data_IF_201037582527
#
_entry.id   IF_201037582527
#
_cell.length_a   1.000
_cell.length_b   1.000
_cell.length_c   1.000
_cell.angle_alpha   90.00
_cell.angle_beta   90.00
_cell.angle_gamma   90.00
#
_symmetry.space_group_name_H-M   'P 1'
#
loop_
_entity.id
_entity.type
_entity.pdbx_description
1 polymer ?
#
# COMPACT_ATOMS: atom_id res chain seq x y z
N UNK A 1 -18.97 2.41 10.89
CA UNK A 1 -19.03 1.46 9.80
C UNK A 1 -17.94 0.82 9.52
N UNK A 2 -16.74 1.48 8.94
CA UNK A 2 -15.32 1.07 8.85
C UNK A 2 -14.80 -0.01 9.78
N UNK A 3 -15.23 0.51 10.83
CA UNK A 3 -14.92 -0.29 12.12
C UNK A 3 -15.13 -1.31 12.52
N UNK A 4 -16.72 -2.18 12.16
CA UNK A 4 -16.88 -3.20 12.13
C UNK A 4 -15.91 -4.09 10.78
N UNK A 5 -15.74 -3.61 9.76
CA UNK A 5 -15.07 -4.41 9.20
C UNK A 5 -13.83 -4.61 9.33
N UNK A 6 -12.89 -3.87 9.69
CA UNK A 6 -11.61 -4.01 10.34
C UNK A 6 -10.92 -4.34 11.80
N UNK A 7 -12.54 -4.13 12.65
CA UNK A 7 -12.26 -4.44 14.07
C UNK A 7 -10.97 -5.66 14.26
N UNK A 8 -9.96 -5.16 14.63
CA UNK A 8 -8.89 -6.01 15.55
C UNK A 8 -7.65 -6.13 14.96
N UNK A 9 -7.59 -4.99 13.48
CA UNK A 9 -6.68 -5.32 12.62
C UNK A 9 -6.05 -3.80 12.73
N UNK A 10 -4.52 -3.89 13.06
CA UNK A 10 -3.87 -2.31 12.60
C UNK A 10 -4.06 -2.06 11.29
N UNK A 11 -4.46 -1.30 10.59
CA UNK A 11 -5.17 -0.73 9.49
C UNK A 11 -3.98 0.19 8.92
N UNK A 12 -3.46 0.08 7.91
CA UNK A 12 -2.16 0.83 7.10
C UNK A 12 -2.67 1.55 5.74
N UNK A 13 -3.01 2.99 5.61
CA UNK A 13 -2.52 2.77 3.67
C UNK A 13 -1.46 2.97 3.40
N UNK A 14 -0.81 2.07 2.48
CA UNK A 14 0.32 2.72 1.97
C UNK A 14 0.75 3.48 0.65
N UNK A 15 1.64 4.01 0.26
CA UNK A 15 1.91 4.02 -1.09
C UNK A 15 4.00 4.57 -0.92
N UNK A 16 4.13 4.36 -2.22
CA UNK A 16 6.00 4.28 -2.56
C UNK A 16 5.95 5.74 -3.57
N UNK A 17 7.07 6.41 -3.50
CA UNK A 17 7.97 6.74 -4.39
C UNK A 17 9.14 6.05 -4.92
N UNK A 18 9.72 5.83 -5.91
CA UNK A 18 10.53 4.82 -6.21
C UNK A 18 11.28 5.76 -7.65
N UNK A 19 12.42 5.41 -7.66
CA UNK A 19 13.27 5.92 -8.89
C UNK A 19 12.87 5.40 -9.95
N UNK A 20 12.08 4.73 -10.40
CA UNK A 20 11.67 4.38 -11.66
C UNK A 20 9.86 3.12 -11.35
N UNK A 21 9.61 2.40 -12.64
CA UNK A 21 8.24 1.15 -12.89
C UNK A 21 9.17 0.06 -12.46
N UNK A 22 10.09 -0.23 -12.72
CA UNK A 22 10.86 -1.59 -12.55
C UNK A 22 11.07 -2.00 -11.70
N UNK A 23 10.44 -2.82 -10.72
CA UNK A 23 10.66 -3.79 -9.26
C UNK A 23 12.17 -3.73 -9.45
N UNK A 24 12.70 -4.74 -10.41
CA UNK A 24 14.02 -5.38 -10.93
C UNK A 24 15.12 -3.55 -10.67
N UNK A 25 14.96 -3.00 -11.49
CA UNK A 25 15.83 -2.07 -11.34
C UNK A 25 16.52 -0.66 -10.70
N UNK A 26 14.82 -0.59 -10.14
CA UNK A 26 14.26 0.81 -8.88
C UNK A 26 13.96 0.44 -8.33
N UNK A 27 14.44 1.54 -7.36
CA UNK A 27 14.65 1.70 -6.07
C UNK A 27 13.52 2.55 -5.14
N UNK A 28 13.21 2.13 -4.10
CA UNK A 28 12.41 2.74 -3.35
C UNK A 28 12.94 4.08 -3.32
N UNK A 29 12.27 5.44 -2.77
CA UNK A 29 13.00 6.65 -2.60
C UNK A 29 11.86 7.45 -1.37
N UNK A 30 10.51 6.86 -1.31
CA UNK A 30 10.19 7.36 -0.32
C UNK A 30 9.32 6.09 0.16
N UNK A 31 8.76 5.85 1.34
CA UNK A 31 7.24 4.90 1.91
C UNK A 31 6.65 5.72 2.66
N UNK A 32 5.55 5.67 2.83
CA UNK A 32 4.37 5.83 3.93
C UNK A 32 3.53 4.96 3.79
N UNK A 33 3.30 4.74 5.33
CA UNK A 33 2.20 3.62 6.26
C UNK A 33 1.50 4.70 6.79
N UNK A 34 0.42 4.84 6.92
CA UNK A 34 -0.08 5.82 7.69
C UNK A 34 -1.54 5.22 7.91
N UNK A 35 -2.13 5.59 9.32
CA UNK A 35 -3.27 4.85 10.13
C UNK A 35 -3.58 4.68 11.27
N UNK A 36 -4.25 3.14 11.80
CA UNK A 36 -3.87 3.13 13.14
C UNK A 36 -3.70 1.96 13.53
N UNK A 37 -2.99 1.70 14.86
CA UNK A 37 -3.01 0.05 15.41
C UNK A 37 -4.09 -0.51 15.49
N UNK A 38 -4.84 -1.64 16.45
CA UNK A 38 -6.11 -2.46 16.85
C UNK A 38 -6.49 -1.88 17.62
N UNK A 39 -5.93 -1.49 18.36
CA UNK A 39 -6.26 -0.16 19.69
C UNK A 39 -6.96 1.30 19.50
N UNK A 40 -6.86 1.17 18.07
CA UNK A 40 -6.80 3.07 17.33
C UNK A 40 -6.15 4.09 17.76
N UNK A 41 -4.62 3.98 18.21
CA UNK A 41 -3.66 4.59 18.35
C UNK A 41 -3.04 4.90 16.82
N UNK A 42 -3.14 6.51 17.01
CA UNK A 42 -2.05 6.76 15.45
C UNK A 42 -0.97 6.12 15.07
N UNK A 43 -1.01 5.59 13.46
CA UNK A 43 0.23 5.51 13.35
C UNK A 43 0.35 6.06 12.16
N UNK A 44 1.90 7.31 12.11
CA UNK A 44 2.01 8.35 11.16
C UNK A 44 3.58 7.85 10.55
N UNK A 45 3.70 6.92 9.48
CA UNK A 45 5.31 6.27 9.42
C UNK A 45 5.57 7.15 7.72
N UNK A 46 6.02 7.97 7.45
CA UNK A 46 6.58 8.51 6.15
C UNK A 46 8.11 9.37 6.20
N UNK A 47 8.71 8.29 5.31
CA UNK A 47 10.10 8.46 5.64
C UNK A 47 10.57 8.29 4.25
N UNK A 48 11.62 9.52 3.82
CA UNK A 48 12.39 9.54 2.36
C UNK A 48 14.01 8.48 2.76
N UNK A 49 13.71 7.94 1.54
CA UNK A 49 14.75 6.63 1.52
C UNK A 49 15.55 6.62 0.95
N UNK A 50 17.16 6.40 0.77
CA UNK A 50 18.13 6.51 0.08
C UNK A 50 18.30 5.55 -0.56
N UNK A 51 17.65 5.30 -2.27
CA UNK A 51 17.82 4.37 -3.08
C UNK A 51 19.56 3.72 -3.33
N UNK A 52 20.60 4.52 -3.36
CA UNK A 52 21.44 4.15 -3.60
C UNK A 52 21.95 4.51 -4.71
N UNK A 53 21.16 4.95 -5.69
CA UNK A 53 21.16 4.99 -7.17
C UNK A 53 21.03 6.27 -7.21
N UNK A 54 21.22 6.85 -8.26
CA UNK A 54 20.91 8.46 -8.68
C UNK A 54 19.19 8.23 -9.38
N UNK A 55 18.38 9.08 -9.01
CA UNK A 55 16.78 9.61 -9.19
C UNK A 55 17.02 9.68 -10.08
N UNK A 56 16.03 9.12 -11.49
CA UNK A 56 15.85 9.67 -13.05
C UNK A 56 15.21 11.16 -12.86
N UNK A 57 15.36 12.35 -13.47
CA UNK A 57 15.05 13.29 -13.78
C UNK A 57 13.58 12.94 -14.12
N UNK A 58 12.81 12.30 -14.76
CA UNK A 58 11.69 11.74 -14.41
C UNK A 58 11.39 11.31 -13.65
N UNK A 59 11.55 10.47 -13.14
CA UNK A 59 10.85 10.53 -11.83
C UNK A 59 10.86 11.23 -10.52
N UNK A 60 11.90 12.45 -10.40
CA UNK A 60 11.89 13.43 -9.73
C UNK A 60 10.83 14.35 -10.08
N UNK A 61 10.61 14.39 -11.32
CA UNK A 61 9.45 15.68 -11.75
C UNK A 61 8.03 15.07 -11.32
N UNK A 62 7.80 13.59 -11.06
CA UNK A 62 6.60 13.30 -10.54
C UNK A 62 6.40 13.33 -8.94
N UNK A 63 7.56 12.76 -8.46
CA UNK A 63 7.43 13.16 -6.88
C UNK A 63 7.92 14.06 -5.87
N UNK A 64 8.98 14.99 -7.00
CA UNK A 64 9.49 16.04 -6.35
C UNK A 64 10.91 15.56 -5.10
N UNK A 65 11.32 14.80 -5.17
CA UNK A 65 12.02 13.92 -4.90
C UNK A 65 13.71 14.08 -5.76
N UNK A 66 14.75 14.58 -5.82
CA UNK A 66 16.08 14.75 -6.31
C UNK A 66 16.81 14.08 -5.19
N UNK A 67 18.38 13.70 -5.47
CA UNK A 67 19.42 13.32 -5.24
C UNK A 67 19.62 13.67 -3.84
N UNK A 68 19.73 15.22 -3.82
CA UNK A 68 19.70 15.98 -2.63
C UNK A 68 19.26 15.95 -1.37
N UNK A 69 17.77 15.62 -1.65
CA UNK A 69 17.28 15.01 -0.61
C UNK A 69 16.65 13.59 0.15
N UNK A 70 17.69 12.73 -0.70
CA UNK A 70 17.93 11.71 -0.25
C UNK A 70 19.23 11.35 0.21
N UNK A 71 20.18 12.47 0.33
CA UNK A 71 21.61 12.23 0.73
C UNK A 71 21.75 12.38 2.43
N UNK A 72 22.08 10.97 2.83
CA UNK A 72 22.50 10.93 4.30
C UNK A 72 21.17 10.48 4.97
N UNK A 73 20.24 10.29 4.06
CA UNK A 73 19.35 9.45 4.55
C UNK A 73 19.07 8.14 4.84
N UNK A 74 18.44 7.22 5.61
CA UNK A 74 18.78 6.08 5.91
C UNK A 74 18.13 5.02 4.43
N UNK A 75 19.04 3.75 3.87
CA UNK A 75 19.00 2.98 3.02
C UNK A 75 17.63 1.88 3.79
N UNK A 76 17.13 1.38 2.42
CA UNK A 76 15.86 0.67 3.01
C UNK A 76 16.01 -1.03 4.25
N UNK A 77 17.47 -0.86 3.92
CA UNK A 77 17.94 -2.07 4.82
C UNK A 77 17.96 -1.88 6.25
N UNK A 78 18.56 -0.42 6.61
CA UNK A 78 18.48 0.33 7.95
C UNK A 78 16.60 0.75 8.75
N UNK A 79 15.74 0.87 7.94
CA UNK A 79 14.50 0.85 8.06
C UNK A 79 13.70 -0.49 7.71
N UNK A 80 14.23 -1.75 7.83
CA UNK A 80 13.66 -3.27 7.12
C UNK A 80 12.72 -3.55 8.09
N UNK A 81 13.36 -3.89 9.61
CA UNK A 81 12.59 -4.11 10.43
C UNK A 81 11.65 -3.25 10.90
N UNK A 82 11.18 -1.81 10.83
CA UNK A 82 10.49 -1.11 11.65
C UNK A 82 9.36 -1.43 9.90
N UNK A 83 9.77 -1.39 8.88
CA UNK A 83 8.61 -1.34 7.80
C UNK A 83 7.76 -3.26 7.61
N UNK A 84 9.08 -4.21 8.46
CA UNK A 84 8.22 -5.07 8.49
C UNK A 84 7.28 -5.73 9.93
N UNK A 85 7.49 -4.45 11.16
CA UNK A 85 6.98 -4.64 11.83
C UNK A 85 5.48 -3.90 11.46
N UNK A 86 5.23 -3.28 11.08
CA UNK A 86 4.03 -2.45 10.36
C UNK A 86 3.31 -2.70 9.49
N UNK A 87 3.92 -3.80 8.82
CA UNK A 87 3.01 -4.34 7.41
C UNK A 87 2.78 -5.87 7.72
N UNK A 88 3.36 -6.71 8.59
CA UNK A 88 3.17 -7.99 8.92
C UNK A 88 1.68 -8.16 9.66
N UNK A 89 0.68 -9.42 9.16
CA UNK A 89 -0.08 -8.92 10.08
C UNK A 89 -1.09 -7.96 9.84
N UNK A 90 -0.70 -6.54 8.90
CA UNK A 90 -1.87 -5.69 8.91
C UNK A 90 -2.73 -5.88 7.73
N UNK A 91 -3.72 -4.64 7.84
CA UNK A 91 -4.50 -4.76 6.95
C UNK A 91 -4.13 -3.35 5.58
N UNK A 92 -3.74 -3.74 4.60
CA UNK A 92 -3.05 -2.68 3.91
C UNK A 92 -3.90 -2.62 2.86
N UNK A 93 -4.45 -0.90 3.11
CA UNK A 93 -4.97 -0.14 1.54
C UNK A 93 -3.82 0.31 0.99
N UNK A 94 -4.36 0.40 -0.58
CA UNK A 94 -3.57 1.33 -1.43
C UNK A 94 -4.24 1.49 -2.96
N UNK A 95 -3.33 2.09 -3.71
CA UNK A 95 -3.74 2.14 -5.25
C UNK A 95 -3.05 1.69 -5.79
N UNK A 96 -3.36 0.55 -6.55
CA UNK A 96 -2.59 -0.16 -7.50
C UNK A 96 -1.43 -0.99 -6.64
N UNK A 97 -1.70 -1.43 -5.13
CA UNK A 97 -0.45 -1.51 -4.26
C UNK A 97 -0.34 -3.03 -4.59
N UNK A 98 -1.21 -4.16 -5.30
CA UNK A 98 -0.64 -5.31 -5.62
C UNK A 98 0.55 -5.33 -6.82
N UNK A 99 0.49 -4.57 -7.75
CA UNK A 99 0.93 -4.13 -8.86
C UNK A 99 2.14 -3.89 -9.29
N UNK A 100 2.04 -2.92 -7.72
CA UNK A 100 2.94 -1.56 -7.81
C UNK A 100 3.89 -1.84 -6.60
N UNK A 101 3.47 -1.25 -5.45
CA UNK A 101 3.88 -1.24 -4.16
C UNK A 101 4.44 -2.26 -3.44
N UNK A 102 3.54 -3.67 -3.55
CA UNK A 102 4.30 -4.75 -2.61
C UNK A 102 4.93 -5.21 -3.20
N UNK A 103 5.47 -5.79 -4.36
CA UNK A 103 6.58 -6.05 -5.47
C UNK A 103 7.79 -5.32 -5.38
N UNK A 104 7.55 -3.80 -5.44
CA UNK A 104 8.73 -3.54 -5.16
C UNK A 104 9.08 -3.75 -3.55
N UNK A 105 8.30 -3.63 -2.33
CA UNK A 105 8.71 -4.37 -0.99
C UNK A 105 9.47 -5.54 -0.76
N UNK A 106 8.49 -6.02 -1.39
CA UNK A 106 9.25 -7.71 -1.48
C UNK A 106 11.01 -7.58 -2.58
N UNK A 107 10.90 -7.25 -3.68
CA UNK A 107 11.98 -7.15 -3.99
C UNK A 107 13.23 -6.38 -3.33
N UNK A 108 13.26 -5.29 -2.44
CA UNK A 108 13.98 -5.14 -1.33
C UNK A 108 14.21 -5.47 -0.49
N UNK A 109 13.16 -6.50 -0.19
CA UNK A 109 13.46 -7.49 1.40
C UNK A 109 14.14 -8.38 0.40
N UNK A 110 14.06 -8.97 -0.91
CA UNK A 110 15.23 -9.63 -1.30
C UNK A 110 16.56 -9.84 -1.30
N UNK A 111 16.51 -8.45 -1.68
CA UNK A 111 18.05 -7.60 -2.11
C UNK A 111 18.60 -7.60 -0.60
N UNK A 112 18.08 -7.34 0.74
CA UNK A 112 18.33 -7.89 1.64
C UNK A 112 18.78 -9.13 2.60
N UNK A 113 18.27 -10.30 1.68
CA UNK A 113 18.87 -11.40 1.74
C UNK A 113 17.25 -11.98 3.02
N UNK A 114 16.37 -11.16 2.99
CA UNK A 114 15.11 -11.16 4.14
C UNK A 114 13.58 -11.70 3.40
N UNK A 115 12.99 -12.58 4.35
CA UNK A 115 11.79 -12.52 3.50
C UNK A 115 10.99 -11.11 3.75
N UNK A 116 9.99 -10.66 2.74
CA UNK A 116 8.59 -9.86 2.88
C UNK A 116 7.73 -10.27 3.76
N UNK A 117 7.38 -9.19 4.68
CA UNK A 117 6.28 -9.28 5.32
C UNK A 117 4.84 -9.70 4.75
N UNK A 118 4.06 -10.03 5.65
CA UNK A 118 2.81 -10.76 5.21
C UNK A 118 1.88 -10.40 5.59
N UNK A 119 0.97 -9.53 5.19
CA UNK A 119 -0.33 -8.58 5.15
C UNK A 119 -1.41 -9.62 5.76
N UNK A 120 -2.21 -9.57 6.46
CA UNK A 120 -3.32 -10.46 6.88
C UNK A 120 -4.75 -10.20 5.78
N UNK A 121 -4.93 -8.89 5.19
CA UNK A 121 -5.40 -8.69 3.85
C UNK A 121 -4.75 -7.12 3.07
N UNK A 122 -4.98 -7.51 1.75
CA UNK A 122 -4.47 -6.09 0.94
C UNK A 122 -6.11 -5.81 0.02
N UNK A 123 -6.18 -4.12 0.07
CA UNK A 123 -7.18 -3.67 -0.16
C UNK A 123 -6.71 -2.74 -1.17
N UNK A 124 -6.92 -3.14 -2.44
CA UNK A 124 -6.24 -2.35 -3.75
C UNK A 124 -8.05 -1.65 -4.35
N UNK A 125 -7.53 -0.58 -3.99
CA UNK A 125 -8.59 0.68 -4.35
C UNK A 125 -8.96 0.96 -5.92
N UNK A 126 -8.07 0.69 -6.37
CA UNK A 126 -8.35 0.57 -7.96
C UNK A 126 -9.06 -0.45 -8.53
N UNK A 127 -8.48 -1.93 -8.17
CA UNK A 127 -9.40 -3.25 -8.41
C UNK A 127 -10.67 -3.01 -7.84
N UNK A 128 -10.48 -2.37 -6.62
CA UNK A 128 -12.19 -2.12 -5.81
C UNK A 128 -13.17 -1.21 -6.46
N UNK A 129 -12.25 0.24 -7.20
CA UNK A 129 -13.20 0.63 -8.26
C UNK A 129 -13.68 0.01 -9.46
N UNK A 130 -12.94 -0.91 -10.20
CA UNK A 130 -13.42 -1.88 -11.02
C UNK A 130 -14.34 -2.66 -10.66
N UNK A 131 -14.20 -3.04 -9.78
CA UNK A 131 -14.92 -4.63 -9.42
C UNK A 131 -16.58 -3.85 -8.84
N UNK A 132 -16.61 -2.42 -8.44
CA UNK A 132 -17.45 -1.75 -8.12
C UNK A 132 -18.30 -0.82 -9.07
N UNK A 133 -17.45 -1.42 -10.38
CA UNK A 133 -18.06 -0.58 -11.85
C UNK A 133 -17.75 1.16 -11.98
N UNK A 134 -17.46 1.78 -10.99
CA UNK A 134 -16.76 3.72 -10.39
C UNK A 134 -16.16 3.54 -12.13
N UNK A 135 -17.18 4.65 -12.45
CA UNK A 135 -16.67 5.28 -14.02
C UNK A 135 -15.03 5.43 -14.26
N UNK A 136 -14.76 5.53 -15.42
CA UNK A 136 -13.50 5.78 -16.05
C UNK A 136 -13.04 7.14 -15.67
N UNK A 137 -11.69 7.66 -15.41
CA UNK A 137 -10.77 6.83 -15.52
C UNK A 137 -10.37 6.19 -14.08
N UNK A 138 -9.69 5.70 -14.00
CA UNK A 138 -9.46 4.66 -12.38
C UNK A 138 -7.94 5.27 -11.59
N UNK A 139 -7.63 5.82 -12.12
CA UNK A 139 -6.62 6.96 -10.87
C UNK A 139 -6.99 7.34 -10.15
N UNK A 140 -5.92 7.72 -9.22
CA UNK A 140 -6.41 7.89 -8.20
C UNK A 140 -6.78 9.67 -7.61
N UNK A 141 -6.26 10.72 -8.33
CA UNK A 141 -6.42 11.75 -8.75
C UNK A 141 -7.74 12.12 -9.02
N UNK A 142 -8.54 11.40 -10.60
CA UNK A 142 -9.85 10.99 -11.07
C UNK A 142 -10.73 10.31 -10.18
N UNK A 143 -10.79 9.43 -9.01
CA UNK A 143 -11.34 8.92 -8.18
C UNK A 143 -11.60 9.95 -7.24
N UNK A 144 -10.29 10.65 -6.54
CA UNK A 144 -10.70 11.00 -5.44
C UNK A 144 -11.18 13.01 -5.70
N UNK A 145 -11.27 13.19 -7.10
CA UNK A 145 -12.06 14.36 -7.32
C UNK A 145 -13.96 13.80 -7.63
N UNK A 146 -14.17 12.48 -7.91
CA UNK A 146 -14.96 12.39 -8.28
C UNK A 146 -15.99 11.99 -6.85
N UNK A 147 -15.16 11.64 -5.98
CA UNK A 147 -15.49 11.20 -4.76
C UNK A 147 -15.69 12.55 -3.39
N UNK A 148 -14.94 13.91 -4.04
CA UNK A 148 -14.58 14.68 -3.19
C UNK A 148 -13.62 14.70 -2.34
N UNK A 149 -12.87 13.79 -2.41
CA UNK A 149 -11.68 14.10 -1.62
C UNK A 149 -10.43 15.29 -1.84
N UNK A 150 -10.00 15.59 -1.10
CA UNK A 150 -8.94 16.78 -2.10
C UNK A 150 -7.72 16.13 -1.55
N UNK A 151 -6.67 16.01 -2.62
CA UNK A 151 -5.83 15.46 -2.84
C UNK A 151 -4.59 16.76 -3.28
N UNK A 152 -4.24 17.96 -2.15
CA UNK A 152 -3.60 19.02 -2.81
C UNK A 152 -2.17 18.37 -2.89
N UNK A 153 -1.56 17.55 -2.54
CA UNK A 153 -0.15 17.20 -2.46
C UNK A 153 -0.20 16.30 -3.11
N UNK A 154 -0.88 15.87 -4.02
CA UNK A 154 -0.57 14.57 -5.18
C UNK A 154 1.14 14.64 -5.15
N UNK A 155 1.05 13.00 -5.13
CA UNK A 155 2.55 12.34 -5.54
C UNK A 155 3.61 12.86 -4.41
N UNK A 156 3.02 12.41 -2.97
CA UNK A 156 3.64 12.31 -1.97
C UNK A 156 3.20 10.83 -1.34
N UNK A 157 4.16 10.15 -1.78
CA UNK A 157 3.65 9.03 -0.56
C UNK A 157 2.68 9.32 0.71
N UNK A 158 2.89 9.95 1.15
CA UNK A 158 1.72 10.43 2.83
C UNK A 158 0.50 10.93 2.24
N UNK A 159 0.20 11.68 1.45
CA UNK A 159 -0.66 11.99 0.59
C UNK A 159 -1.55 11.04 -0.11
N UNK A 160 -1.00 10.37 -1.14
CA UNK A 160 -1.37 9.41 -1.77
C UNK A 160 -2.16 8.22 -1.13
N UNK A 161 -0.89 7.83 0.17
CA UNK A 161 -1.60 6.68 0.75
C UNK A 161 -2.95 7.26 2.03
N UNK A 162 -2.73 8.31 2.14
CA UNK A 162 -4.29 9.03 2.98
C UNK A 162 -5.33 9.39 2.12
N UNK A 163 -4.84 9.78 1.07
CA UNK A 163 -6.56 9.71 -0.41
C UNK A 163 -6.80 7.83 -0.58
N UNK A 164 -6.07 7.13 -0.54
CA UNK A 164 -6.21 5.55 -1.07
C UNK A 164 -7.22 4.75 0.40
N UNK A 165 -6.87 5.65 1.67
CA UNK A 165 -7.64 5.49 2.54
C UNK A 165 -8.87 5.76 2.61
N UNK A 166 -9.34 6.80 2.12
CA UNK A 166 -10.07 8.02 2.23
C UNK A 166 -11.26 7.55 0.74
N UNK A 167 -10.56 6.90 -0.14
CA UNK A 167 -11.11 6.76 -1.15
C UNK A 167 -11.70 4.94 -0.91
N UNK A 168 -11.45 4.20 -0.32
CA UNK A 168 -11.77 3.28 0.41
C UNK A 168 -13.22 3.27 0.93
N UNK A 169 -12.75 4.20 2.35
CA UNK A 169 -14.21 4.84 2.88
C UNK A 169 -15.44 4.89 2.21
N UNK A 170 -14.96 6.08 0.86
CA UNK A 170 -15.95 5.89 0.10
C UNK A 170 -16.83 5.12 -0.76
N UNK A 171 -15.92 4.28 -1.32
CA UNK A 171 -16.05 2.98 -2.30
C UNK A 171 -17.23 2.05 -1.05
N UNK A 172 -17.14 1.90 -0.42
CA UNK A 172 -17.61 0.93 0.45
C UNK A 172 -18.81 1.31 1.10
N UNK A 173 -19.38 3.35 1.17
CA UNK A 173 -20.45 3.24 1.07
C UNK A 173 -21.76 2.65 -0.31
N UNK A 174 -20.80 2.21 -0.88
CA UNK A 174 -21.45 1.89 -2.46
C UNK A 174 -22.34 0.54 -2.44
N UNK A 175 -21.27 -0.43 -1.64
CA UNK A 175 -21.96 -1.56 -1.71
C UNK A 175 -21.99 -1.90 0.36
N UNK A 176 -23.13 -1.30 1.22
CA UNK A 176 -22.65 -1.48 2.49
C UNK A 176 -22.89 -2.60 3.09
N UNK A 177 -23.94 -3.73 2.27
CA UNK A 177 -24.28 -4.89 2.66
C UNK A 177 -22.92 -5.68 2.77
N UNK A 178 -21.97 -5.80 1.72
CA UNK A 178 -20.99 -6.48 1.95
C UNK A 178 -19.85 -5.96 2.63
N UNK A 179 -20.07 -4.61 2.84
CA UNK A 179 -18.76 -4.50 3.78
C UNK A 179 -19.26 -4.13 5.68
N UNK A 180 -20.29 -4.20 6.35
CA UNK A 180 -21.34 -4.89 7.27
C UNK A 180 -20.38 -5.40 8.13
N UNK A 181 -19.49 -6.49 8.03
CA UNK A 181 -18.93 -7.84 8.47
C UNK A 181 -17.70 -7.70 8.66
N UNK A 182 -16.72 -8.21 9.47
CA UNK A 182 -15.56 -8.64 9.45
C UNK A 182 -14.61 -8.42 8.41
N UNK A 183 -13.74 -8.48 8.31
CA UNK A 183 -13.07 -8.57 6.62
C UNK A 183 -12.93 -9.67 6.12
N UNK A 184 -12.52 -10.49 7.45
CA UNK A 184 -12.20 -11.96 7.22
C UNK A 184 -14.01 -13.34 6.38
N UNK A 185 -14.92 -12.25 6.80
CA UNK A 185 -15.92 -13.05 6.03
C UNK A 185 -16.49 -11.81 5.02
N UNK A 186 -15.71 -11.25 4.36
CA UNK A 186 -15.80 -10.30 3.02
C UNK A 186 -15.73 -11.31 2.08
N UNK A 187 -16.12 -11.28 1.12
CA UNK A 187 -16.09 -12.67 -0.15
C UNK A 187 -14.57 -11.60 -0.74
N UNK A 188 -13.55 -13.07 -1.13
CA UNK A 188 -12.64 -13.00 -1.47
C UNK A 188 -12.19 -12.14 -2.95
N UNK A 189 -13.22 -12.24 -3.77
CA UNK A 189 -13.26 -11.62 -4.91
C UNK A 189 -13.38 -9.80 -4.73
N UNK A 190 -13.55 -9.75 -3.46
CA UNK A 190 -13.83 -7.61 -2.96
C UNK A 190 -12.42 -7.76 -2.71
N UNK A 191 -11.67 -8.38 -1.69
CA UNK A 191 -10.66 -8.21 -0.81
C UNK A 191 -9.65 -9.18 -1.24
N UNK A 192 -8.68 -8.96 -1.47
CA UNK A 192 -7.00 -10.24 -1.43
C UNK A 192 -7.05 -10.30 -0.09
N UNK A 193 -7.26 -11.47 0.51
CA UNK A 193 -6.78 -12.26 1.51
C UNK A 193 -5.17 -12.15 1.39
N UNK A 194 -4.63 -12.22 2.61
CA UNK A 194 -3.08 -12.41 2.40
C UNK A 194 -3.10 -13.71 2.01
N UNK A 195 -1.56 -14.04 1.44
CA UNK A 195 -1.47 -15.44 0.95
C UNK A 195 -1.69 -16.55 1.57
N UNK A 196 -2.57 -17.04 1.13
CA UNK A 196 -2.66 -18.54 2.22
C UNK A 196 -1.45 -19.24 1.21
N UNK A 197 -0.46 -19.32 1.84
CA UNK A 197 0.62 -20.75 2.45
C UNK A 197 -0.57 -21.91 1.96
N UNK A 198 -0.04 -21.94 0.54
CA UNK A 198 -0.70 -23.87 -0.06
C UNK A 198 0.48 -24.47 0.30
N UNK A 199 0.57 -24.92 1.86
CA UNK A 199 1.30 -25.92 2.48
C UNK A 199 0.34 -27.65 1.96
N UNK A 200 -0.51 -27.03 0.70
CA UNK A 200 -1.32 -28.30 0.43
C UNK A 200 -1.30 -28.97 -0.92
N UNK A 201 -0.45 -28.19 -1.73
CA UNK A 201 -0.20 -28.84 -3.19
C UNK A 201 1.58 -29.23 -3.31
N UNK A 202 2.17 -29.37 -2.40
CA UNK A 202 3.62 -30.50 -2.01
C UNK A 202 2.89 -31.46 -2.36
N UNK A 203 1.98 -32.02 -2.00
CA UNK A 203 1.58 -33.78 -1.81
C UNK A 203 1.03 -34.60 -2.54
N UNK A 204 0.72 -34.19 -3.71
CA UNK A 204 0.42 -35.19 -4.60
C UNK A 204 1.14 -35.34 -6.12
N UNK A 205 2.49 -36.04 -5.76
CA UNK A 205 3.22 -36.35 -7.17
C UNK A 205 4.31 -37.48 -6.58
N UNK A 206 4.33 -38.09 -6.42
CA UNK A 206 4.80 -39.38 -6.34
C UNK A 206 3.57 -40.80 -6.81
#
# INVERSE_FOLDING_TARGET
>A
MIGDLLDGYRVLAFDLETTGISTRRDRIVQIALVGADENGEQIHYDEIVNPGIPIPFEASNVHGIFDADVRGKEKFKDILSTVHELIDGAVIIGHNVLKFDLPFIEQEYFRCGELPPKPAFVIDTLLLARRLKVGRPHNLGSLCSRHGIDLTNAHTAGADAAASMLLFAQLTKQQPKAFRRPIADVEQWIIHGGVKSDASELGRGL
#
